data_IF_364790533757
#
_entry.id   IF_364790533757
#
_cell.length_a   1.000
_cell.length_b   1.000
_cell.length_c   1.000
_cell.angle_alpha   90.00
_cell.angle_beta   90.00
_cell.angle_gamma   90.00
#
_symmetry.space_group_name_H-M   'P 1'
#
loop_
_entity.id
_entity.type
_entity.pdbx_description
1 polymer ?
#
# COMPACT_ATOMS: atom_id res chain seq x y z
N UNK A 1 -25.63 -12.15 -13.63
CA UNK A 1 -24.74 -12.77 -13.14
C UNK A 1 -23.95 -11.07 -12.75
N UNK A 2 -23.93 -10.77 -11.61
CA UNK A 2 -23.41 -9.91 -10.88
C UNK A 2 -21.83 -10.31 -10.54
N UNK A 3 -21.05 -9.31 -11.29
CA UNK A 3 -19.47 -9.32 -10.99
C UNK A 3 -19.15 -8.28 -9.80
N UNK A 4 -19.07 -9.03 -8.74
CA UNK A 4 -18.44 -8.47 -7.39
C UNK A 4 -16.79 -8.44 -7.57
N UNK A 5 -16.67 -6.82 -7.70
CA UNK A 5 -15.30 -6.06 -7.88
C UNK A 5 -14.66 -6.07 -6.15
N UNK A 6 -13.63 -7.11 -5.57
CA UNK A 6 -13.20 -6.67 -4.37
C UNK A 6 -12.32 -5.48 -4.15
N UNK A 7 -13.19 -4.60 -3.38
CA UNK A 7 -12.71 -2.93 -2.95
C UNK A 7 -11.50 -3.60 -1.70
N UNK A 8 -10.33 -2.87 -1.81
CA UNK A 8 -9.56 -2.30 -0.62
C UNK A 8 -9.11 -1.21 -0.18
N UNK A 9 -8.99 -1.09 1.08
CA UNK A 9 -8.77 0.31 1.28
C UNK A 9 -7.13 0.64 1.73
N UNK A 10 -6.78 1.23 1.81
CA UNK A 10 -5.03 2.09 1.94
C UNK A 10 -4.90 2.98 2.94
N UNK A 11 -4.18 3.50 3.55
CA UNK A 11 -3.60 5.09 4.02
C UNK A 11 -2.80 5.85 2.94
N UNK A 12 -2.07 4.68 2.34
CA UNK A 12 -0.98 5.34 1.43
C UNK A 12 -0.90 3.84 0.51
N UNK A 13 -0.13 5.05 -0.83
CA UNK A 13 0.18 3.82 -2.29
C UNK A 13 1.49 4.08 -2.85
N UNK A 14 2.30 3.33 -2.63
CA UNK A 14 3.50 3.77 -2.79
C UNK A 14 4.36 3.30 -4.24
N UNK A 15 3.76 4.23 -5.77
CA UNK A 15 4.13 3.40 -6.68
C UNK A 15 5.94 3.66 -7.37
N UNK A 16 6.24 2.57 -7.05
CA UNK A 16 7.54 2.23 -7.22
C UNK A 16 8.15 1.79 -6.56
N UNK A 17 8.98 0.10 -6.78
CA UNK A 17 9.89 -0.81 -5.81
C UNK A 17 11.41 -0.20 -5.89
N UNK A 18 11.75 0.76 -6.06
CA UNK A 18 13.23 1.50 -5.43
C UNK A 18 14.35 1.19 -4.04
N UNK A 19 14.90 1.42 -4.49
CA UNK A 19 15.47 1.99 -2.94
C UNK A 19 14.59 2.98 -1.80
N UNK A 20 14.19 4.02 -2.82
CA UNK A 20 13.43 5.13 -2.10
C UNK A 20 11.63 4.29 -1.79
N UNK A 21 11.32 3.85 -2.50
CA UNK A 21 9.98 3.17 -2.11
C UNK A 21 9.79 2.39 -1.30
N UNK A 22 10.83 1.15 -0.95
CA UNK A 22 11.04 0.12 -0.23
C UNK A 22 10.97 1.17 1.41
N UNK A 23 11.95 1.93 1.27
CA UNK A 23 12.44 3.16 2.54
C UNK A 23 10.96 3.52 3.00
N UNK A 24 10.49 4.31 1.95
CA UNK A 24 9.15 5.04 2.37
C UNK A 24 8.17 3.90 3.35
N UNK A 25 7.92 2.13 2.24
CA UNK A 25 7.11 1.61 2.50
C UNK A 25 7.77 0.71 4.05
N UNK A 26 8.69 0.74 4.33
CA UNK A 26 8.90 0.45 5.90
C UNK A 26 8.83 1.13 6.67
N UNK A 27 8.80 2.37 6.17
CA UNK A 27 8.83 3.18 7.65
C UNK A 27 7.22 3.39 7.82
N UNK A 28 6.16 3.15 6.69
CA UNK A 28 4.67 3.49 6.97
C UNK A 28 4.44 2.00 7.66
N UNK A 29 4.83 1.04 7.27
CA UNK A 29 4.79 -0.37 7.61
C UNK A 29 4.87 -0.22 9.36
N UNK A 30 5.94 0.39 9.82
CA UNK A 30 6.48 0.22 10.96
C UNK A 30 5.52 1.45 12.06
N UNK A 31 5.38 2.38 11.47
CA UNK A 31 3.99 3.18 12.07
C UNK A 31 3.04 2.91 11.93
N UNK A 32 2.42 1.59 11.45
CA UNK A 32 1.53 0.99 11.68
C UNK A 32 0.08 1.85 10.43
N UNK A 33 1.07 1.61 9.60
CA UNK A 33 -0.26 2.23 8.46
C UNK A 33 -0.16 1.14 7.21
N UNK A 34 -1.35 0.88 6.82
CA UNK A 34 -2.13 -0.20 5.81
C UNK A 34 -1.69 0.40 4.54
N UNK A 35 -0.23 0.17 4.04
CA UNK A 35 0.35 0.18 2.95
C UNK A 35 -0.01 -0.35 1.90
N UNK A 36 0.11 -0.03 0.54
CA UNK A 36 0.37 -0.96 -0.95
C UNK A 36 1.46 -1.06 -1.94
#
# INVERSE_FOLDING_TARGET
MANTVNTLSFDAIIIGGGGAGMRAALQLAQGGHKTA
#
